data_IF_274723752004
#
_entry.id   IF_274723752004
#
_cell.length_a   1.000
_cell.length_b   1.000
_cell.length_c   1.000
_cell.angle_alpha   90.00
_cell.angle_beta   90.00
_cell.angle_gamma   90.00
#
_symmetry.space_group_name_H-M   'P 1'
#
loop_
_entity.id
_entity.type
_entity.pdbx_description
1 polymer ?
#
# COMPACT_ATOMS: atom_id res chain seq x y z
N UNK A 1 -9.11 4.93 26.67
CA UNK A 1 -7.61 4.24 26.58
C UNK A 1 -7.39 4.52 25.35
N UNK A 2 -5.84 5.01 25.70
CA UNK A 2 -5.56 5.64 24.37
C UNK A 2 -4.84 4.05 23.55
N UNK A 3 -5.67 3.45 22.46
CA UNK A 3 -4.58 2.74 22.45
C UNK A 3 -3.51 3.07 21.05
N UNK A 4 -2.37 3.08 21.24
CA UNK A 4 -1.25 3.03 20.68
C UNK A 4 -1.36 1.97 19.08
N UNK A 5 -2.01 2.29 18.11
CA UNK A 5 -2.04 2.07 16.83
C UNK A 5 -0.62 1.49 16.53
N UNK A 6 -0.07 0.80 16.36
CA UNK A 6 1.26 0.63 15.42
C UNK A 6 0.61 0.67 13.84
N UNK A 7 0.94 1.95 13.46
CA UNK A 7 0.55 1.81 12.11
C UNK A 7 1.37 1.24 10.76
N UNK A 8 2.38 1.04 11.17
CA UNK A 8 3.38 0.25 10.43
C UNK A 8 2.74 -1.09 10.23
N UNK A 9 2.41 -2.00 11.75
CA UNK A 9 2.07 -2.88 11.76
C UNK A 9 0.49 -3.09 10.85
N UNK A 10 -0.63 -2.20 10.73
CA UNK A 10 -1.72 -2.55 10.45
C UNK A 10 -1.49 -2.29 8.78
N UNK A 11 -0.43 -1.20 8.32
CA UNK A 11 -0.46 -1.51 7.34
C UNK A 11 0.08 -2.41 6.51
N UNK A 12 1.57 -3.26 7.13
CA UNK A 12 2.66 -4.27 6.99
C UNK A 12 1.41 -5.15 6.93
N UNK A 13 0.63 -5.59 7.62
CA UNK A 13 -0.63 -7.04 7.60
C UNK A 13 -1.57 -6.41 6.64
N UNK A 14 -1.93 -5.52 5.87
CA UNK A 14 -2.67 -5.30 5.20
C UNK A 14 -2.56 -5.59 4.04
N UNK A 15 -0.65 -5.18 3.77
CA UNK A 15 -0.32 -5.55 2.29
C UNK A 15 -0.24 -7.01 2.31
N UNK A 16 0.32 -7.65 3.29
CA UNK A 16 0.31 -9.19 3.17
C UNK A 16 -1.05 -9.67 2.78
N UNK A 17 -2.19 -9.15 3.68
CA UNK A 17 -3.50 -9.91 3.19
C UNK A 17 -4.06 -9.26 1.70
N UNK A 18 -3.77 -8.21 1.08
CA UNK A 18 -4.01 -8.00 0.08
C UNK A 18 -2.90 -9.00 -0.79
N UNK A 19 -1.83 -9.11 -0.85
CA UNK A 19 -0.71 -9.94 -1.71
C UNK A 19 -0.84 -11.17 -1.67
N UNK A 20 -1.63 -11.91 -0.44
CA UNK A 20 -2.42 -13.08 -0.59
C UNK A 20 -3.84 -13.23 -1.41
N UNK A 21 -4.18 -12.11 -1.34
CA UNK A 21 -5.87 -11.87 -1.86
C UNK A 21 -5.44 -12.15 -3.18
N UNK A 22 -4.61 -11.12 -4.22
CA UNK A 22 -4.48 -11.52 -5.51
C UNK A 22 -3.30 -12.73 -5.79
N UNK A 23 -3.12 -13.35 -5.06
CA UNK A 23 -2.20 -14.22 -5.21
C UNK A 23 -3.32 -15.86 -5.55
N UNK A 24 -3.89 -15.59 -4.85
CA UNK A 24 -5.09 -16.46 -4.31
C UNK A 24 -5.98 -16.53 -6.15
N UNK A 25 -6.44 -15.70 -6.87
CA UNK A 25 -6.80 -15.44 -7.62
C UNK A 25 -6.14 -16.42 -8.97
N UNK A 26 -4.74 -16.79 -8.82
CA UNK A 26 -4.46 -17.74 -9.53
C UNK A 26 -5.19 -19.03 -9.76
N UNK A 27 -4.98 -19.38 -8.07
CA UNK A 27 -5.57 -20.78 -8.05
C UNK A 27 -6.92 -21.07 -8.03
N UNK A 28 -7.80 -20.39 -8.12
CA UNK A 28 -8.92 -19.82 -7.99
C UNK A 28 -9.72 -20.35 -9.59
N UNK A 29 -10.08 -21.38 -9.50
CA UNK A 29 -11.01 -21.86 -10.83
C UNK A 29 -12.60 -21.54 -10.35
N UNK A 30 -13.25 -21.16 -9.54
CA UNK A 30 -15.05 -21.61 -9.29
C UNK A 30 -15.33 -19.56 -9.10
N UNK A 31 -15.49 -18.70 -9.64
CA UNK A 31 -16.06 -17.65 -9.53
C UNK A 31 -16.24 -16.98 -7.97
N UNK A 32 -17.49 -17.77 -7.34
CA UNK A 32 -18.19 -17.29 -6.17
C UNK A 32 -17.06 -16.94 -5.12
N UNK A 33 -15.65 -18.11 -5.24
CA UNK A 33 -14.61 -17.97 -4.26
C UNK A 33 -14.14 -16.59 -4.11
N UNK A 34 -13.60 -15.81 -5.83
CA UNK A 34 -12.73 -14.04 -5.76
C UNK A 34 -13.49 -13.75 -4.45
N UNK A 35 -15.02 -13.74 -3.84
CA UNK A 35 -15.04 -12.58 -3.04
C UNK A 35 -14.48 -12.56 -2.32
N UNK A 36 -13.61 -13.48 -1.60
CA UNK A 36 -12.50 -13.85 -0.76
C UNK A 36 -11.75 -13.24 -0.77
N UNK A 37 -10.94 -13.11 -2.15
CA UNK A 37 -9.71 -12.65 -2.38
C UNK A 37 -10.00 -11.11 -2.33
N UNK A 38 -11.25 -10.51 -2.82
CA UNK A 38 -11.49 -9.01 -3.28
C UNK A 38 -11.65 -8.38 -1.83
N UNK A 39 -12.08 -9.00 -0.84
CA UNK A 39 -12.58 -8.81 0.32
C UNK A 39 -10.86 -8.58 1.10
N UNK A 40 -9.89 -9.73 0.83
CA UNK A 40 -8.33 -9.14 1.09
C UNK A 40 -7.95 -7.83 0.54
N UNK A 41 -8.07 -7.71 -0.71
CA UNK A 41 -7.53 -6.96 -1.67
C UNK A 41 -8.39 -5.42 -0.96
N UNK A 42 -9.37 -5.33 -0.81
CA UNK A 42 -10.13 -4.15 -0.14
C UNK A 42 -9.33 -3.74 1.28
N UNK A 43 -8.84 -4.57 2.54
CA UNK A 43 -8.40 -4.46 3.22
C UNK A 43 -6.86 -3.27 3.12
N UNK A 44 -6.26 -4.07 2.00
CA UNK A 44 -4.62 -3.77 1.35
C UNK A 44 -5.37 -2.07 0.79
N UNK A 45 -6.26 -2.25 0.09
CA UNK A 45 -6.31 -0.69 -0.56
C UNK A 45 -6.19 0.22 0.34
N UNK A 46 -7.82 0.08 1.40
CA UNK A 46 -7.84 1.43 2.23
C UNK A 46 -6.69 1.77 2.99
N UNK A 47 -5.30 1.21 3.36
CA UNK A 47 -4.34 0.95 4.18
C UNK A 47 -3.65 1.69 3.24
N UNK A 48 -3.32 1.36 1.78
CA UNK A 48 -2.50 2.16 0.63
C UNK A 48 -2.92 3.66 0.51
N UNK A 49 -3.78 4.09 0.55
CA UNK A 49 -4.43 5.09 0.42
C UNK A 49 -4.41 5.85 1.87
N UNK A 50 -4.00 5.07 3.06
CA UNK A 50 -4.24 6.34 4.12
C UNK A 50 -2.51 6.45 4.73
N UNK A 51 -2.61 5.43 5.08
CA UNK A 51 -1.36 4.60 5.97
C UNK A 51 0.33 5.66 5.62
N UNK A 52 0.22 5.59 3.92
CA UNK A 52 1.67 6.09 3.83
C UNK A 52 1.27 7.37 3.63
N UNK A 53 0.50 8.56 3.71
CA UNK A 53 0.09 9.64 3.45
C UNK A 53 0.86 10.13 4.93
N UNK A 54 -0.18 9.48 5.97
CA UNK A 54 -0.24 9.54 7.31
C UNK A 54 1.64 9.67 7.92
N UNK A 55 1.89 8.45 7.47
CA UNK A 55 3.39 8.09 7.81
C UNK A 55 4.25 9.63 7.15
N UNK A 56 3.80 9.98 5.87
CA UNK A 56 4.75 10.68 5.85
C UNK A 56 4.09 11.88 6.04
N UNK A 57 3.21 12.97 6.60
CA UNK A 57 3.01 13.57 6.99
C UNK A 57 3.33 13.77 8.49
N UNK A 58 3.31 13.23 8.80
CA UNK A 58 4.77 12.95 10.50
C UNK A 58 5.37 13.34 10.27
N UNK A 59 6.27 12.95 9.28
CA UNK A 59 7.74 13.15 9.28
C UNK A 59 8.32 14.91 9.08
N UNK A 60 7.13 15.82 7.86
CA UNK A 60 7.60 16.61 7.40
C UNK A 60 6.88 18.03 8.22
N UNK A 61 8.14 19.17 7.77
CA UNK A 61 7.63 20.21 8.62
C UNK A 61 6.41 21.03 7.75
N UNK A 62 5.29 21.20 8.72
CA UNK A 62 4.46 21.93 8.21
C UNK A 62 3.92 22.90 7.52
N UNK A 63 5.01 23.95 7.86
CA UNK A 63 5.09 24.94 6.27
C UNK A 63 5.40 24.59 4.82
N UNK A 64 5.78 23.30 5.06
CA UNK A 64 6.17 22.88 3.70
C UNK A 64 5.24 21.27 3.18
N UNK A 65 4.39 21.27 3.95
CA UNK A 65 3.65 20.30 3.98
C UNK A 65 2.84 20.46 2.34
N UNK A 66 2.21 20.76 1.99
CA UNK A 66 1.89 20.93 0.39
C UNK A 66 2.48 20.70 -0.75
N UNK A 67 3.92 21.30 -0.50
CA UNK A 67 4.76 20.98 -1.36
C UNK A 67 5.34 19.77 -1.56
N UNK A 68 6.01 18.72 -0.42
CA UNK A 68 5.65 17.35 -0.40
C UNK A 68 4.70 16.23 -0.17
N UNK A 69 3.90 16.85 -0.24
CA UNK A 69 2.58 16.18 -0.55
C UNK A 69 2.07 16.00 -2.09
N UNK A 70 2.53 17.36 -2.63
CA UNK A 70 1.92 17.10 -4.10
C UNK A 70 3.43 16.11 -4.69
N UNK A 71 4.82 16.46 -4.28
CA UNK A 71 5.63 15.16 -4.90
C UNK A 71 5.26 14.14 -4.66
N UNK A 72 4.70 13.35 -3.46
CA UNK A 72 3.89 12.47 -3.16
C UNK A 72 3.31 11.47 -3.91
N UNK A 73 2.58 12.32 -4.35
CA UNK A 73 1.44 12.01 -5.18
C UNK A 73 1.84 12.19 -7.10
N UNK A 74 2.79 12.70 -7.07
CA UNK A 74 3.47 12.73 -8.48
C UNK A 74 4.21 11.24 -8.44
N UNK A 75 4.94 10.71 -7.38
CA UNK A 75 5.32 9.21 -7.45
C UNK A 75 4.31 8.49 -7.52
N UNK A 76 3.16 8.80 -7.23
CA UNK A 76 2.31 7.74 -7.31
C UNK A 76 1.71 7.61 -8.26
N UNK A 77 1.21 8.68 -9.61
CA UNK A 77 0.49 9.45 -10.80
C UNK A 77 1.68 9.01 -12.00
N UNK A 78 2.60 8.91 -11.53
CA UNK A 78 4.19 8.52 -12.87
C UNK A 78 4.06 6.85 -13.11
N UNK A 79 3.90 5.92 -12.09
CA UNK A 79 3.74 4.82 -12.32
C UNK A 79 2.54 4.37 -12.70
N UNK A 80 1.37 4.82 -12.33
CA UNK A 80 0.09 4.65 -12.69
C UNK A 80 0.29 4.86 -13.81
N UNK A 81 0.07 6.06 -14.69
CA UNK A 81 0.07 6.26 -15.69
C UNK A 81 1.28 5.35 -17.07
N UNK A 82 2.41 5.24 -16.24
CA UNK A 82 2.86 4.31 -17.17
C UNK A 82 2.44 3.00 -17.49
N UNK A 83 1.88 2.35 -15.93
CA UNK A 83 1.31 1.22 -15.91
C UNK A 83 0.07 0.91 -16.98
N UNK A 84 -0.87 2.27 -17.15
CA UNK A 84 -1.91 2.15 -17.94
C UNK A 84 -1.64 2.27 -19.04
N UNK A 85 -0.82 3.12 -19.99
CA UNK A 85 -0.52 3.05 -21.19
C UNK A 85 0.13 1.59 -21.55
N UNK A 86 0.13 0.49 -21.12
CA UNK A 86 0.94 -0.55 -21.63
C UNK A 86 2.52 -0.83 -20.71
N UNK A 87 2.73 -0.93 -20.26
CA UNK A 87 4.01 -0.68 -19.54
C UNK A 87 3.66 -2.23 -17.82
N UNK A 88 2.64 -1.95 -17.71
CA UNK A 88 2.03 -3.48 -17.20
C UNK A 88 2.10 -4.48 -18.08
N UNK A 89 1.28 -4.66 -19.16
CA UNK A 89 1.83 -5.64 -20.13
C UNK A 89 2.75 -6.02 -20.26
N UNK A 90 3.61 -5.27 -20.69
CA UNK A 90 4.94 -5.44 -20.40
C UNK A 90 5.76 -6.07 -19.51
N UNK A 91 5.65 -5.74 -18.32
CA UNK A 91 6.62 -5.92 -17.30
C UNK A 91 5.55 -7.56 -16.66
N UNK A 92 4.69 -7.89 -17.09
CA UNK A 92 3.97 -9.00 -16.47
C UNK A 92 4.24 -10.09 -18.06
N UNK A 93 4.27 -9.62 -18.70
CA UNK A 93 4.98 -10.20 -19.93
C UNK A 93 6.26 -10.79 -19.88
N UNK A 94 7.36 -10.17 -19.51
CA UNK A 94 8.44 -10.14 -18.78
C UNK A 94 8.99 -11.06 -18.31
N UNK A 95 8.23 -11.02 -16.59
CA UNK A 95 8.65 -11.44 -15.83
C UNK A 95 7.64 -12.78 -15.68
N UNK A 96 6.50 -12.98 -15.94
CA UNK A 96 5.88 -14.35 -15.44
C UNK A 96 4.93 -14.82 -16.70
N UNK A 97 5.23 -13.99 -17.58
CA UNK A 97 4.77 -14.55 -19.44
C UNK A 97 3.41 -13.88 -19.90
N UNK A 98 2.97 -14.53 -20.66
CA UNK A 98 1.85 -13.46 -21.48
C UNK A 98 0.21 -13.97 -21.07
N UNK A 99 0.24 -14.89 -20.20
CA UNK A 99 -1.34 -14.63 -19.22
C UNK A 99 -1.72 -13.65 -18.62
N UNK A 100 -3.07 -13.18 -18.64
CA UNK A 100 -3.30 -12.00 -18.08
C UNK A 100 -3.49 -12.18 -16.51
N UNK A 101 -3.71 -13.11 -16.13
CA UNK A 101 -3.19 -13.40 -14.51
C UNK A 101 -2.38 -13.17 -14.18
N UNK A 102 -1.25 -13.37 -14.70
CA UNK A 102 0.32 -12.68 -14.36
C UNK A 102 0.31 -11.76 -13.88
N UNK A 103 -1.06 -10.99 -14.24
CA UNK A 103 -0.65 -9.22 -13.84
C UNK A 103 -1.41 -9.15 -12.20
N UNK A 104 -2.22 -10.56 -11.97
CA UNK A 104 -2.62 -10.66 -10.50
C UNK A 104 -1.43 -11.31 -9.65
N UNK A 105 -0.55 -12.23 -10.03
CA UNK A 105 0.73 -12.67 -9.75
C UNK A 105 1.85 -11.99 -9.30
N UNK A 106 1.77 -10.76 -10.38
CA UNK A 106 2.89 -9.42 -10.32
C UNK A 106 2.63 -8.25 -8.91
N UNK A 107 1.07 -8.01 -9.13
CA UNK A 107 0.25 -7.21 -8.46
C UNK A 107 0.30 -7.85 -6.92
N UNK A 108 0.43 -9.27 -6.32
CA UNK A 108 0.76 -9.46 -5.25
C UNK A 108 1.97 -9.94 -4.77
N UNK A 109 2.84 -10.25 -5.41
CA UNK A 109 4.25 -10.45 -5.09
C UNK A 109 4.69 -8.46 -4.49
N UNK A 110 4.32 -7.73 -5.62
CA UNK A 110 5.04 -6.13 -5.64
C UNK A 110 4.60 -5.82 -3.94
N UNK A 111 2.79 -6.35 -3.53
CA UNK A 111 2.35 -5.99 -2.19
C UNK A 111 3.23 -6.47 -1.39
N UNK A 112 3.50 -8.08 -1.54
CA UNK A 112 4.55 -8.91 -0.38
C UNK A 112 5.41 -7.89 0.07
N UNK A 113 6.46 -7.95 -1.22
CA UNK A 113 7.42 -6.68 -1.32
C UNK A 113 7.23 -5.44 -0.68
N UNK A 114 6.19 -4.70 -0.46
CA UNK A 114 6.00 -3.53 -0.58
C UNK A 114 5.94 -3.64 1.62
N UNK A 115 5.70 -5.06 1.66
CA UNK A 115 4.72 -5.34 2.98
C UNK A 115 6.30 -5.66 3.93
N UNK A 116 7.40 -6.61 3.25
CA UNK A 116 8.78 -6.79 3.34
C UNK A 116 9.64 -5.44 3.94
N UNK A 117 9.22 -4.58 2.76
CA UNK A 117 10.35 -3.04 2.65
C UNK A 117 9.45 -2.11 3.76
N UNK A 118 8.13 -2.62 4.46
CA UNK A 118 7.88 -1.58 6.17
C UNK A 118 8.88 -2.22 6.50
N UNK A 119 9.62 -3.48 7.22
CA UNK A 119 10.28 -3.73 8.21
C UNK A 119 11.18 -2.97 8.17
N UNK A 120 12.05 -2.43 7.07
CA UNK A 120 13.11 -0.90 7.12
C UNK A 120 12.71 0.00 7.79
N UNK A 121 11.70 0.08 7.70
CA UNK A 121 11.16 1.96 8.35
C UNK A 121 11.25 1.40 10.70
N UNK A 122 12.36 2.25 10.65
CA UNK A 122 12.96 1.55 11.70
C UNK A 122 12.25 2.95 13.09
N UNK A 123 11.63 3.99 12.19
CA UNK A 123 11.63 5.34 13.13
C UNK A 123 10.26 5.49 13.85
N UNK A 124 10.63 5.72 14.65
CA UNK A 124 9.94 5.48 16.40
C UNK A 124 8.49 6.71 15.83
N UNK A 125 8.67 8.43 15.59
CA UNK A 125 7.88 8.91 14.90
C UNK A 125 6.78 8.97 13.82
N UNK A 126 7.08 7.78 13.40
CA UNK A 126 6.16 7.44 12.04
C UNK A 126 5.00 5.98 12.48
N UNK A 127 5.92 6.16 13.27
CA UNK A 127 5.02 4.08 13.93
C UNK A 127 4.26 4.54 14.86
N UNK A 128 4.26 5.53 15.86
CA UNK A 128 2.95 5.79 16.78
C UNK A 128 2.82 7.11 16.80
N UNK A 129 1.81 7.74 16.65
CA UNK A 129 1.19 9.10 16.72
C UNK A 129 1.52 9.33 18.04
N UNK A 130 2.42 10.56 18.49
CA UNK A 130 2.42 10.99 19.35
C UNK A 130 1.04 12.20 19.39
N UNK A 131 0.04 12.43 19.89
CA UNK A 131 -0.85 12.97 19.69
C UNK A 131 -0.68 14.42 20.11
N UNK A 132 0.24 15.20 19.25
CA UNK A 132 0.59 16.67 19.77
C UNK A 132 -0.30 17.82 19.18
N UNK A 133 -1.39 16.86 19.28
CA UNK A 133 -2.94 18.50 19.26
C UNK A 133 -3.98 18.36 20.31
N UNK A 134 -2.66 18.67 21.82
CA UNK A 134 -4.30 18.92 22.94
C UNK A 134 -3.62 20.10 23.47
N UNK A 135 -2.22 20.77 23.12
CA UNK A 135 -1.88 22.09 23.18
C UNK A 135 -2.07 23.42 22.55
N UNK A 136 -3.05 23.54 22.18
CA UNK A 136 -3.11 25.00 20.71
C UNK A 136 -4.86 25.17 21.06
N UNK A 137 -5.26 24.41 22.28
CA UNK A 137 -7.00 25.07 22.55
C UNK A 137 -6.67 24.67 24.14
N UNK A 138 -5.63 25.03 24.59
CA UNK A 138 -6.00 25.63 26.16
C UNK A 138 -5.13 26.66 26.46
#
# INVERSE_FOLDING_TARGET
AKRKINRKYIHMFSLFAGGTGFISMYYINNPSYLIFSFVLIGISWGSILSMPYAMLSSAINPKKMGIYMGIFNMFIVIPQIIAATGGLNYLYHVIFGAEVINAMLLAGASLIIGGLANFLITDKKVISHQAEDTEVLS
#
